data_IF_989970455855
#
_entry.id   IF_989970455855
#
_cell.length_a   1.000
_cell.length_b   1.000
_cell.length_c   1.000
_cell.angle_alpha   90.00
_cell.angle_beta   90.00
_cell.angle_gamma   90.00
#
_symmetry.space_group_name_H-M   'P 1'
#
loop_
_entity.id
_entity.type
_entity.pdbx_description
1 polymer ?
#
# COMPACT_ATOMS: atom_id res chain seq x y z
N UNK A 1 21.77 9.60 4.98
CA UNK A 1 20.84 9.20 3.60
C UNK A 1 19.41 9.02 4.23
N UNK A 2 19.03 7.97 5.19
CA UNK A 2 17.83 7.58 5.36
C UNK A 2 17.22 8.68 6.21
N UNK A 3 17.29 9.30 7.09
CA UNK A 3 16.85 10.27 8.11
C UNK A 3 16.30 11.32 7.16
N UNK A 4 16.76 11.50 6.09
CA UNK A 4 16.46 13.14 5.04
C UNK A 4 15.13 12.08 4.47
N UNK A 5 15.21 11.12 4.00
CA UNK A 5 14.24 10.32 2.83
C UNK A 5 12.66 10.45 4.20
N UNK A 6 12.91 10.23 5.16
CA UNK A 6 11.96 10.04 6.01
C UNK A 6 11.48 11.53 6.54
N UNK A 7 12.13 12.59 6.81
CA UNK A 7 12.29 13.66 7.03
C UNK A 7 11.33 14.49 5.50
N UNK A 8 11.66 14.22 4.48
CA UNK A 8 10.94 14.58 3.00
C UNK A 8 9.88 14.27 2.75
N UNK A 9 9.51 12.88 2.90
CA UNK A 9 8.19 12.14 2.97
C UNK A 9 7.29 12.77 4.19
N UNK A 10 7.78 12.67 5.60
CA UNK A 10 7.18 13.51 6.45
C UNK A 10 6.06 15.22 5.97
N UNK A 11 7.59 15.74 5.67
CA UNK A 11 7.08 17.44 4.88
C UNK A 11 6.09 17.17 3.51
N UNK A 12 6.29 16.31 2.91
CA UNK A 12 5.49 16.08 1.88
C UNK A 12 4.10 15.82 2.60
N UNK A 13 3.69 14.98 3.21
CA UNK A 13 2.36 14.58 3.52
C UNK A 13 1.97 15.78 4.02
N UNK A 14 2.55 16.52 5.01
CA UNK A 14 2.42 17.38 5.95
C UNK A 14 1.65 18.63 5.12
N UNK A 15 2.29 18.93 3.48
CA UNK A 15 2.36 20.01 2.93
C UNK A 15 1.11 19.38 2.19
N UNK A 16 0.80 18.22 1.88
CA UNK A 16 -0.29 17.77 0.93
C UNK A 16 -1.65 17.79 2.18
N UNK A 17 -1.54 17.13 3.01
CA UNK A 17 -2.65 17.44 3.80
C UNK A 17 -3.20 18.82 4.30
N UNK A 18 -2.42 19.60 4.24
CA UNK A 18 -2.54 21.31 4.04
C UNK A 18 -3.62 22.27 2.76
N UNK A 19 -3.06 21.47 1.84
CA UNK A 19 -3.36 22.37 0.96
C UNK A 19 -4.73 21.44 0.69
N UNK A 20 -5.16 19.84 0.98
CA UNK A 20 -6.52 19.56 0.99
C UNK A 20 -7.66 20.03 1.60
N UNK A 21 -7.07 20.86 3.03
CA UNK A 21 -8.27 21.30 3.63
C UNK A 21 -9.17 22.52 3.23
N UNK A 22 -8.94 22.63 2.01
CA UNK A 22 -9.46 24.13 1.27
C UNK A 22 -10.47 23.70 0.35
N UNK A 23 -10.92 22.26 -0.35
CA UNK A 23 -11.78 22.04 -1.63
C UNK A 23 -13.20 20.78 -0.83
N UNK A 24 -14.04 21.81 -0.83
CA UNK A 24 -15.31 21.20 -0.38
C UNK A 24 -15.66 20.42 -1.64
N UNK A 25 -15.88 18.84 -1.16
CA UNK A 25 -17.41 18.65 -1.64
C UNK A 25 -17.86 18.09 -3.58
N UNK A 26 -17.03 19.16 -4.49
CA UNK A 26 -17.56 18.87 -5.42
C UNK A 26 -16.62 17.73 -6.38
N UNK A 27 -15.50 17.36 -5.73
CA UNK A 27 -14.30 16.28 -6.99
C UNK A 27 -14.67 15.12 -6.87
N UNK A 28 -15.65 14.56 -6.41
CA UNK A 28 -16.23 13.25 -6.92
C UNK A 28 -16.27 12.90 -7.63
N UNK A 29 -17.21 13.69 -8.81
CA UNK A 29 -17.51 12.99 -10.01
C UNK A 29 -16.59 13.87 -11.16
N UNK A 30 -15.34 14.33 -10.44
CA UNK A 30 -14.59 14.94 -11.86
C UNK A 30 -13.10 14.26 -11.73
N UNK A 31 -12.68 13.52 -12.64
CA UNK A 31 -11.31 13.00 -12.90
C UNK A 31 -10.42 13.79 -12.18
N UNK A 32 -9.45 13.27 -11.19
CA UNK A 32 -8.13 14.41 -10.50
C UNK A 32 -7.39 13.31 -10.31
N UNK A 33 -6.22 13.92 -9.82
CA UNK A 33 -4.79 12.97 -9.48
C UNK A 33 -5.35 12.76 -7.74
N UNK A 34 -5.11 11.18 -7.73
CA UNK A 34 -5.45 10.69 -6.88
C UNK A 34 -4.26 10.35 -6.03
N UNK A 35 -3.97 10.67 -4.57
CA UNK A 35 -3.01 10.13 -3.39
C UNK A 35 -3.29 9.21 -2.35
N UNK A 36 -2.63 8.71 -2.44
CA UNK A 36 -2.80 7.53 -1.00
C UNK A 36 -1.63 7.03 -0.57
N UNK A 37 -1.14 6.81 1.15
CA UNK A 37 -0.02 6.46 1.58
C UNK A 37 -0.46 5.37 2.49
N UNK A 38 0.33 4.25 2.76
CA UNK A 38 -0.30 3.00 3.66
C UNK A 38 0.54 2.56 4.70
N UNK A 39 0.77 2.32 5.82
CA UNK A 39 1.79 1.25 6.26
C UNK A 39 0.94 0.14 6.62
N UNK A 40 1.65 -0.72 5.66
CA UNK A 40 1.08 -1.88 5.55
C UNK A 40 2.09 -3.05 6.64
N UNK A 41 1.33 -4.13 7.34
CA UNK A 41 2.05 -5.38 7.70
C UNK A 41 1.22 -6.66 7.56
N UNK A 42 2.10 -7.60 6.88
CA UNK A 42 2.11 -8.81 6.24
C UNK A 42 2.82 -9.83 7.63
N UNK A 43 1.88 -10.94 7.99
CA UNK A 43 2.83 -11.85 8.87
C UNK A 43 1.99 -13.18 9.10
N UNK A 44 0.75 -13.62 8.72
CA UNK A 44 0.39 -14.71 8.33
C UNK A 44 0.55 -15.97 7.21
N UNK A 45 1.22 -16.93 6.97
CA UNK A 45 1.30 -18.04 6.19
C UNK A 45 0.12 -18.75 6.69
N UNK A 46 -0.61 -18.76 5.72
CA UNK A 46 -1.97 -19.42 5.80
C UNK A 46 -1.61 -20.78 5.72
N UNK A 47 -0.50 -22.12 5.64
CA UNK A 47 -0.58 -23.02 5.12
C UNK A 47 0.12 -23.30 6.61
N UNK A 48 0.84 -22.58 7.56
CA UNK A 48 1.55 -23.06 9.07
C UNK A 48 0.92 -22.56 10.15
N UNK A 49 0.60 -21.08 9.83
CA UNK A 49 0.04 -20.56 11.19
C UNK A 49 1.28 -20.02 12.03
N UNK A 50 2.03 -19.98 11.23
CA UNK A 50 3.92 -19.52 12.28
C UNK A 50 4.07 -18.37 11.16
N UNK A 51 4.59 -17.70 12.05
CA UNK A 51 5.19 -16.20 11.77
C UNK A 51 6.48 -16.54 11.00
N UNK A 52 6.49 -17.56 9.63
CA UNK A 52 8.24 -17.39 8.96
C UNK A 52 8.39 -16.13 8.33
N UNK A 53 8.15 -15.23 8.11
CA UNK A 53 8.65 -14.27 7.51
C UNK A 53 7.35 -12.98 8.04
N UNK A 54 7.36 -11.86 8.21
CA UNK A 54 6.68 -10.82 8.42
C UNK A 54 7.13 -9.77 7.09
N UNK A 55 6.57 -8.87 6.22
CA UNK A 55 7.12 -7.74 5.55
C UNK A 55 6.20 -6.57 6.40
N UNK A 56 7.06 -5.52 6.48
CA UNK A 56 6.25 -4.16 6.83
C UNK A 56 7.15 -3.08 6.34
N UNK A 57 5.76 -2.71 5.43
CA UNK A 57 5.82 -1.49 4.91
C UNK A 57 5.56 -0.08 4.64
N UNK A 58 6.16 0.70 3.62
CA UNK A 58 4.87 2.10 3.57
C UNK A 58 5.23 2.04 2.41
N UNK A 59 3.98 2.45 1.77
CA UNK A 59 3.79 2.56 0.29
C UNK A 59 2.89 4.00 0.18
N UNK A 60 2.98 4.18 -0.96
CA UNK A 60 3.00 5.56 -1.40
C UNK A 60 2.16 5.39 -2.63
N UNK A 61 0.88 5.87 -3.09
CA UNK A 61 -0.17 5.33 -4.34
C UNK A 61 -0.39 6.48 -4.83
N UNK A 62 0.75 7.39 -5.81
CA UNK A 62 -0.15 8.13 -6.69
C UNK A 62 -0.33 7.02 -8.33
N UNK A 63 -1.93 8.10 -8.22
CA UNK A 63 -2.46 7.73 -9.03
C UNK A 63 -3.80 8.58 -9.83
N UNK A 64 -4.73 8.32 -10.58
CA UNK A 64 -5.67 8.83 -11.07
C UNK A 64 -6.94 8.16 -10.89
N UNK A 65 -8.16 9.37 -10.84
CA UNK A 65 -9.44 8.74 -10.23
C UNK A 65 -10.12 9.07 -11.36
N UNK A 66 -10.98 8.46 -12.24
CA UNK A 66 -11.63 8.77 -13.49
C UNK A 66 -12.64 9.07 -13.11
N UNK A 67 -13.41 8.47 -11.74
CA UNK A 67 -15.07 9.25 -11.82
C UNK A 67 -15.33 8.73 -9.81
N UNK A 68 -16.17 9.13 -9.29
CA UNK A 68 -16.49 8.30 -8.31
C UNK A 68 -16.33 7.21 -7.87
N UNK A 69 -15.81 6.08 -8.56
CA UNK A 69 -15.80 4.94 -8.12
C UNK A 69 -14.50 4.48 -8.49
N UNK A 70 -13.92 4.40 -9.23
CA UNK A 70 -12.55 4.06 -10.30
C UNK A 70 -11.24 4.62 -10.21
N UNK A 71 -10.52 4.43 -9.67
CA UNK A 71 -9.34 4.74 -9.63
C UNK A 71 -8.09 4.04 -10.04
N UNK A 72 -6.64 4.30 -10.88
CA UNK A 72 -5.70 3.11 -10.92
C UNK A 72 -4.64 4.09 -9.95
N UNK A 73 -3.07 3.31 -10.36
CA UNK A 73 -2.63 4.26 -9.14
C UNK A 73 -1.20 3.23 -9.53
N UNK A 74 0.10 3.74 -9.26
CA UNK A 74 1.25 3.35 -9.22
C UNK A 74 1.67 3.23 -7.78
N UNK A 75 1.75 1.62 -7.37
CA UNK A 75 2.53 1.88 -6.25
C UNK A 75 3.58 1.88 -5.95
N UNK A 76 4.38 2.47 -5.30
CA UNK A 76 5.96 2.30 -4.37
C UNK A 76 5.77 2.24 -3.22
N UNK A 77 6.57 0.95 -2.93
CA UNK A 77 6.42 0.57 -1.47
C UNK A 77 8.12 0.42 -1.19
N UNK A 78 8.37 0.45 -0.02
CA UNK A 78 9.99 0.44 0.52
C UNK A 78 9.06 -0.40 1.81
N UNK A 79 9.32 -2.22 1.35
CA UNK A 79 9.14 -3.06 2.11
C UNK A 79 10.16 -3.89 3.20
N UNK A 80 10.30 -4.13 4.44
CA UNK A 80 11.27 -4.17 5.23
C UNK A 80 10.84 -5.90 5.31
N UNK A 81 11.35 -7.07 4.96
CA UNK A 81 11.15 -8.59 5.04
C UNK A 81 11.73 -9.10 5.97
N UNK A 82 11.00 -9.42 6.97
CA UNK A 82 11.65 -10.24 8.45
C UNK A 82 11.75 -11.52 7.66
N UNK A 83 13.25 -12.13 7.69
CA UNK A 83 13.54 -13.42 7.60
C UNK A 83 13.45 -14.22 8.31
N UNK A 84 12.78 -15.94 8.71
CA UNK A 84 12.99 -16.55 9.92
C UNK A 84 14.15 -17.58 9.93
N UNK A 85 15.46 -17.19 10.63
CA UNK A 85 16.42 -18.62 10.06
C UNK A 85 17.33 -18.13 8.94
N UNK A 86 18.67 -17.88 8.66
CA UNK A 86 20.04 -18.07 7.95
C UNK A 86 20.97 -17.54 7.44
N UNK A 87 20.63 -16.08 7.68
CA UNK A 87 21.61 -15.09 7.39
C UNK A 87 22.04 -14.59 8.79
N UNK A 88 23.19 -14.15 8.04
CA UNK A 88 23.70 -12.72 9.11
C UNK A 88 23.00 -11.37 9.31
N UNK A 89 21.87 -11.32 9.15
CA UNK A 89 20.66 -10.36 8.76
C UNK A 89 19.32 -10.76 8.59
N UNK A 90 18.74 -10.37 9.68
CA UNK A 90 17.31 -11.18 9.83
C UNK A 90 16.45 -10.16 9.39
N UNK A 91 16.71 -9.11 8.53
CA UNK A 91 16.20 -8.61 7.25
C UNK A 91 16.02 -8.11 6.06
N UNK A 92 15.66 -7.80 5.13
CA UNK A 92 15.77 -7.58 4.23
C UNK A 92 14.53 -6.14 3.29
N UNK A 93 15.67 -4.83 3.35
CA UNK A 93 15.21 -3.69 2.69
C UNK A 93 14.89 -4.31 1.20
N UNK A 94 13.35 -3.53 0.92
CA UNK A 94 12.89 -3.58 -0.63
C UNK A 94 12.05 -3.18 -1.24
N UNK A 95 12.49 -2.07 -2.66
CA UNK A 95 11.93 -1.11 -3.01
C UNK A 95 11.35 -1.95 -4.02
N UNK A 96 9.78 -2.10 -3.96
CA UNK A 96 8.77 -2.36 -5.23
C UNK A 96 8.15 -1.36 -5.70
N UNK A 97 7.47 -1.43 -7.28
CA UNK A 97 6.65 -0.35 -8.21
C UNK A 97 6.07 -1.69 -8.73
N UNK A 98 4.40 -0.96 -8.91
CA UNK A 98 3.58 -1.68 -9.78
C UNK A 98 2.92 -1.03 -9.83
N UNK A 99 1.58 -1.60 -10.22
CA UNK A 99 0.30 -1.20 -10.97
C UNK A 99 -0.77 -1.39 -9.73
N UNK A 100 -1.75 -0.38 -9.87
CA UNK A 100 -3.04 -1.52 -8.79
C UNK A 100 -4.31 -0.46 -9.66
N UNK A 101 -5.25 -0.91 -9.35
CA UNK A 101 -6.82 -0.56 -9.04
C UNK A 101 -7.50 -0.66 -8.40
N UNK A 102 -8.43 0.44 -7.65
CA UNK A 102 -9.47 0.29 -6.94
C UNK A 102 -11.06 0.97 -7.56
N UNK A 103 -11.71 0.35 -6.57
CA UNK A 103 -12.83 0.09 -6.97
C UNK A 103 -13.89 0.92 -5.51
N UNK A 104 -14.46 1.71 -5.78
CA UNK A 104 -15.40 2.48 -4.07
C UNK A 104 -16.53 2.49 -4.43
N UNK A 105 -17.25 2.02 -3.06
CA UNK A 105 -18.59 2.26 -3.09
C UNK A 105 -18.51 3.68 -2.35
N UNK A 106 -19.17 4.70 -2.58
CA UNK A 106 -19.62 5.26 -1.41
C UNK A 106 -20.87 5.54 -0.82
N UNK A 107 -20.98 5.22 0.54
CA UNK A 107 -22.21 5.23 1.17
C UNK A 107 -22.40 6.65 1.68
N UNK A 108 -23.48 6.48 2.60
CA UNK A 108 -24.08 7.50 3.17
C UNK A 108 -23.09 7.78 4.35
N UNK A 109 -23.34 9.08 4.61
CA UNK A 109 -22.27 9.31 6.12
C UNK A 109 -20.92 9.55 5.62
N UNK A 110 -20.77 9.96 4.81
CA UNK A 110 -19.12 9.90 4.21
C UNK A 110 -18.18 8.73 4.54
N UNK A 111 -19.25 8.01 4.97
CA UNK A 111 -18.30 6.29 4.51
C UNK A 111 -17.79 5.72 2.95
N UNK A 112 -16.91 4.76 2.92
CA UNK A 112 -16.37 4.28 1.98
C UNK A 112 -16.20 2.97 1.98
N UNK A 113 -16.29 2.19 0.93
CA UNK A 113 -15.75 0.52 0.80
C UNK A 113 -15.15 0.59 -0.10
N UNK A 114 -13.79 0.46 -0.33
CA UNK A 114 -13.05 0.33 -1.42
C UNK A 114 -12.29 -1.32 -1.50
N UNK A 115 -12.69 -1.43 -2.97
CA UNK A 115 -12.09 -2.83 -3.10
C UNK A 115 -10.51 -2.80 -3.90
N UNK A 116 -8.93 -3.39 -3.94
CA UNK A 116 -8.01 -2.66 -4.28
C UNK A 116 -7.45 -4.55 -5.32
N UNK A 117 -6.85 -3.95 -6.27
CA UNK A 117 -6.09 -5.01 -6.45
C UNK A 117 -4.67 -4.39 -6.66
N UNK A 118 -3.43 -5.01 -6.62
CA UNK A 118 -2.32 -4.47 -6.70
C UNK A 118 -0.99 -5.56 -7.31
N UNK A 119 -0.13 -5.03 -8.52
CA UNK A 119 0.49 -5.86 -8.61
C UNK A 119 1.84 -5.51 -8.76
N UNK A 120 3.04 -5.88 -7.98
CA UNK A 120 3.95 -4.97 -8.20
C UNK A 120 5.64 -5.95 -8.15
N UNK A 121 6.56 -5.37 -8.31
CA UNK A 121 7.80 -6.00 -8.47
C UNK A 121 9.03 -5.29 -7.75
N UNK A 122 9.92 -6.08 -6.98
CA UNK A 122 10.91 -5.03 -6.50
C UNK A 122 11.84 -4.57 -8.09
N UNK A 123 12.28 -3.73 -7.55
CA UNK A 123 13.36 -2.65 -8.44
C UNK A 123 14.81 -2.77 -7.74
N UNK A 124 15.35 -2.89 -6.87
CA UNK A 124 16.22 -2.75 -6.24
C UNK A 124 16.91 -4.60 -6.28
N UNK A 125 18.30 -3.95 -6.63
CA UNK A 125 19.28 -5.45 -6.40
C UNK A 125 19.49 -5.85 -5.21
N UNK A 126 18.78 -7.15 -4.98
CA UNK A 126 19.00 -7.52 -3.07
C UNK A 126 18.74 -9.56 -3.34
N UNK A 127 19.64 -9.33 -2.53
CA UNK A 127 19.73 -10.91 -2.44
C UNK A 127 17.89 -11.86 -2.02
N UNK A 128 16.79 -10.82 -2.26
CA UNK A 128 16.09 -11.28 -2.24
C UNK A 128 14.82 -10.69 -3.17
N UNK A 129 14.72 -10.89 -4.20
CA UNK A 129 13.53 -10.31 -5.36
C UNK A 129 12.35 -10.82 -5.66
N UNK A 130 11.12 -10.41 -5.73
CA UNK A 130 9.64 -10.74 -5.19
C UNK A 130 8.86 -10.05 -6.31
N UNK A 131 7.85 -10.76 -6.82
CA UNK A 131 6.49 -10.17 -7.17
C UNK A 131 5.62 -10.72 -6.25
N UNK A 132 4.96 -8.99 -5.50
CA UNK A 132 3.82 -9.16 -5.08
C UNK A 132 2.45 -8.93 -5.74
N UNK A 133 1.23 -9.87 -5.44
CA UNK A 133 -0.02 -9.60 -5.61
C UNK A 133 -0.97 -9.43 -4.45
N UNK A 134 -1.78 -8.04 -4.56
CA UNK A 134 -2.54 -8.07 -3.34
C UNK A 134 -4.01 -7.65 -3.86
N UNK A 135 -4.66 -8.49 -2.93
CA UNK A 135 -5.97 -7.94 -3.20
C UNK A 135 -6.86 -8.04 -1.76
N UNK A 136 -7.40 -6.81 -2.08
CA UNK A 136 -7.87 -6.05 -0.55
C UNK A 136 -9.29 -5.38 -0.40
N UNK A 137 -9.45 -5.20 0.68
CA UNK A 137 -11.04 -4.84 1.62
C UNK A 137 -10.19 -3.26 1.97
N UNK A 138 -10.82 -2.43 1.56
CA UNK A 138 -10.96 -0.77 2.68
C UNK A 138 -12.12 -0.37 2.89
N UNK A 139 -11.74 -0.24 3.91
CA UNK A 139 -12.69 0.87 4.64
C UNK A 139 -12.21 1.82 5.82
N UNK A 140 -13.31 3.00 5.08
CA UNK A 140 -12.64 4.73 5.20
C UNK A 140 -13.58 5.76 5.18
N UNK A 141 -13.28 6.79 5.14
CA UNK A 141 -14.08 7.71 4.95
C UNK A 141 -14.00 8.75 3.76
N UNK A 142 -14.50 9.31 3.11
CA UNK A 142 -14.58 9.94 1.87
C UNK A 142 -14.92 11.59 2.05
N UNK A 143 -14.99 11.93 0.99
CA UNK A 143 -15.25 13.71 0.81
C UNK A 143 -14.31 14.50 1.75
N UNK A 144 -13.49 14.06 2.63
CA UNK A 144 -12.56 15.04 3.72
C UNK A 144 -11.08 15.47 2.72
N UNK A 145 -10.79 16.42 2.60
CA UNK A 145 -9.17 16.30 1.84
C UNK A 145 -8.38 15.32 2.29
N UNK A 146 -8.45 15.06 3.63
CA UNK A 146 -7.31 14.23 4.17
C UNK A 146 -8.06 12.97 4.92
N UNK A 147 -8.46 11.87 3.94
CA UNK A 147 -9.40 10.80 4.96
C UNK A 147 -8.40 9.38 4.63
N UNK A 148 -8.67 8.83 6.55
CA UNK A 148 -8.07 7.92 6.96
C UNK A 148 -8.93 6.26 6.34
N UNK A 149 -8.22 5.44 6.38
CA UNK A 149 -9.04 4.41 5.96
C UNK A 149 -8.32 3.28 6.50
N UNK A 150 -8.78 1.90 6.73
CA UNK A 150 -8.17 0.79 6.88
C UNK A 150 -8.71 -0.26 6.31
N UNK A 151 -7.55 -1.34 5.98
CA UNK A 151 -7.70 -2.31 5.02
C UNK A 151 -7.33 -3.66 5.18
N UNK A 152 -8.02 -4.60 4.91
CA UNK A 152 -7.43 -6.18 5.55
C UNK A 152 -7.27 -7.00 3.92
N UNK A 153 -6.27 -7.61 3.47
CA UNK A 153 -5.95 -8.03 2.43
C UNK A 153 -5.53 -9.41 2.49
N UNK A 154 -5.60 -10.07 0.92
CA UNK A 154 -4.13 -11.20 1.29
C UNK A 154 -3.61 -10.95 -0.09
N UNK A 155 -2.27 -11.12 0.57
CA UNK A 155 -0.72 -10.76 -0.65
C UNK A 155 -0.04 -12.29 -0.62
N UNK A 156 -0.02 -12.33 -2.23
CA UNK A 156 0.59 -13.34 -2.70
C UNK A 156 2.29 -13.01 -3.48
N UNK A 157 3.13 -14.02 -2.34
CA UNK A 157 4.74 -13.00 -3.00
C UNK A 157 5.51 -14.50 -3.78
N UNK A 158 5.47 -14.30 -4.77
CA UNK A 158 6.55 -14.90 -5.71
C UNK A 158 8.19 -14.46 -5.88
N UNK A 159 8.88 -15.15 -5.24
CA UNK A 159 10.03 -15.05 -5.11
C UNK A 159 10.87 -15.36 -6.49
N UNK A 160 11.52 -14.63 -7.25
CA UNK A 160 12.56 -14.86 -8.40
C UNK A 160 13.57 -16.40 -8.38
N UNK A 161 13.84 -16.24 -7.41
CA UNK A 161 14.97 -17.27 -6.65
C UNK A 161 14.34 -18.26 -5.93
N UNK A 162 15.07 -19.63 -7.19
CA UNK A 162 13.96 -20.88 -6.99
C UNK A 162 14.81 -22.01 -5.30
N UNK A 163 15.15 -21.47 -4.98
CA UNK A 163 15.39 -21.98 -3.48
C UNK A 163 14.36 -21.63 -2.79
N UNK A 164 13.61 -20.22 -3.22
CA UNK A 164 12.22 -19.80 -2.17
C UNK A 164 11.37 -20.41 -2.27
N UNK A 165 10.21 -20.55 -1.55
CA UNK A 165 8.33 -20.79 -1.87
C UNK A 165 7.75 -19.67 -1.85
N UNK A 166 7.08 -20.29 -2.88
CA UNK A 166 5.85 -18.58 -3.17
C UNK A 166 4.86 -18.97 -1.68
N UNK A 167 4.44 -17.44 -1.07
CA UNK A 167 3.88 -17.31 -0.06
C UNK A 167 2.44 -16.40 -0.34
N UNK A 168 1.55 -16.77 0.14
CA UNK A 168 0.12 -16.65 0.70
C UNK A 168 0.48 -15.98 1.98
N UNK A 169 -0.02 -14.72 2.30
CA UNK A 169 -0.33 -13.89 3.23
C UNK A 169 -0.98 -12.97 3.95
N UNK A 170 -1.49 -13.21 4.96
CA UNK A 170 -2.58 -12.16 5.12
C UNK A 170 -2.30 -10.44 5.49
N UNK A 171 -2.76 -9.15 4.64
CA UNK A 171 -1.98 -8.12 4.74
C UNK A 171 -3.47 -7.10 5.86
N UNK A 172 -3.18 -6.48 7.11
CA UNK A 172 -3.58 -5.29 7.04
C UNK A 172 -2.62 -4.23 7.26
N UNK A 173 -3.72 -3.04 6.95
CA UNK A 173 -2.74 -1.86 6.68
C UNK A 173 -3.76 -0.86 6.66
N UNK A 174 -3.13 0.54 7.52
CA UNK A 174 -4.07 1.44 7.69
C UNK A 174 -3.09 2.67 6.89
N UNK A 175 -3.89 3.81 6.41
CA UNK A 175 -3.61 4.67 5.69
C UNK A 175 -4.62 5.92 5.35
N UNK A 176 -3.64 6.66 4.32
CA UNK A 176 -5.09 8.29 4.36
C UNK A 176 -4.63 8.32 2.64
N UNK A 177 -6.44 8.74 2.25
CA UNK A 177 -6.49 9.25 0.93
C UNK A 177 -6.42 10.71 0.59
N UNK A 178 -5.72 11.34 -0.13
CA UNK A 178 -5.70 12.45 -0.11
C UNK A 178 -6.33 13.11 -1.73
N UNK A 179 -7.58 13.65 -1.78
CA UNK A 179 -8.36 14.36 -2.37
C UNK A 179 -7.98 15.53 -3.11
#
# INVERSE_FOLDING_TARGET
>A
MKRILTILAASLIATVCMSAQETKTYRDHVPHLHFTTEINMTGYDYHKLKPDSGIFGFTVNPGYRFNANWAVYVPVSNDIVLMNKTTTRNYVEQTTVGLGATYQLNMKDHRALGFSLTGASTCTKSDLNYFKAKAAVSFGIHGIGCAPYVSIGCTYMKPYQSAMKDKFQFECSIGFAIF
#
